data_IF_400164184741
#
_entry.id   IF_400164184741
#
_cell.length_a   1.000
_cell.length_b   1.000
_cell.length_c   1.000
_cell.angle_alpha   90.00
_cell.angle_beta   90.00
_cell.angle_gamma   90.00
#
_symmetry.space_group_name_H-M   'P 1'
#
loop_
_entity.id
_entity.type
_entity.pdbx_description
1 polymer ?
#
# COMPACT_ATOMS: atom_id res chain seq x y z
N UNK A 1 -12.97 -12.07 34.18
CA UNK A 1 -13.29 -11.54 32.65
C UNK A 1 -12.57 -12.40 31.57
N UNK A 2 -13.48 -13.86 30.92
CA UNK A 2 -12.40 -14.20 29.90
C UNK A 2 -12.00 -13.62 28.77
N UNK A 3 -10.81 -14.33 28.63
CA UNK A 3 -9.91 -13.30 27.16
C UNK A 3 -11.04 -14.27 26.01
N UNK A 4 -10.69 -13.50 24.85
CA UNK A 4 -11.28 -14.46 23.72
C UNK A 4 -10.50 -15.29 23.24
N UNK A 5 -9.44 -15.00 23.67
CA UNK A 5 -8.55 -16.63 23.59
C UNK A 5 -8.93 -17.99 24.24
N UNK A 6 -9.93 -17.70 25.36
CA UNK A 6 -9.77 -18.56 26.53
C UNK A 6 -11.16 -18.83 26.18
N UNK A 7 -12.55 -18.27 25.45
CA UNK A 7 -13.71 -18.74 24.87
C UNK A 7 -13.15 -19.76 23.35
N UNK A 8 -12.32 -19.50 23.29
CA UNK A 8 -11.53 -20.06 21.80
C UNK A 8 -11.52 -21.48 22.13
N UNK A 9 -10.07 -21.52 23.54
CA UNK A 9 -10.25 -22.61 23.99
C UNK A 9 -11.26 -23.98 24.66
N UNK A 10 -12.35 -23.70 24.63
CA UNK A 10 -13.06 -24.00 25.72
C UNK A 10 -14.32 -24.60 24.13
N UNK A 11 -13.83 -24.35 22.82
CA UNK A 11 -14.38 -24.64 21.88
C UNK A 11 -13.64 -26.16 21.11
N UNK A 12 -14.20 -26.78 21.21
CA UNK A 12 -14.08 -28.73 20.67
C UNK A 12 -13.26 -28.57 18.92
N UNK A 13 -14.02 -27.35 18.52
CA UNK A 13 -13.76 -27.33 16.65
C UNK A 13 -12.36 -26.60 16.27
N UNK A 14 -11.40 -25.98 17.06
CA UNK A 14 -10.64 -25.25 16.64
C UNK A 14 -9.06 -26.12 16.71
N UNK A 15 -9.07 -26.60 15.15
CA UNK A 15 -7.62 -27.11 14.39
C UNK A 15 -6.66 -26.60 14.39
N UNK A 16 -6.21 -25.39 15.02
CA UNK A 16 -5.59 -24.71 15.06
C UNK A 16 -4.39 -24.15 16.08
N UNK A 17 -3.11 -23.53 16.24
CA UNK A 17 -2.22 -22.86 17.24
C UNK A 17 -3.10 -21.45 17.83
N UNK A 18 -3.42 -21.55 19.35
CA UNK A 18 -3.94 -20.23 19.79
C UNK A 18 -2.92 -19.52 20.42
N UNK A 19 -2.45 -18.00 19.69
CA UNK A 19 -1.94 -16.65 20.64
C UNK A 19 -2.18 -15.62 20.48
N UNK A 20 -1.92 -15.64 21.95
CA UNK A 20 -2.03 -14.11 22.72
C UNK A 20 -0.97 -13.66 22.34
N UNK A 21 -1.64 -11.92 21.48
CA UNK A 21 -0.31 -11.09 21.03
C UNK A 21 -1.08 -9.98 20.67
N UNK A 22 -0.72 -8.49 20.70
CA UNK A 22 -0.85 -7.73 19.87
C UNK A 22 -0.13 -7.16 18.73
N UNK A 23 -1.09 -7.31 17.64
CA UNK A 23 -0.88 -7.39 16.38
C UNK A 23 -0.51 -5.81 15.92
N UNK A 24 -0.27 -4.95 16.84
CA UNK A 24 0.50 -3.72 16.78
C UNK A 24 1.70 -3.66 17.03
N UNK A 25 2.13 -4.74 17.62
CA UNK A 25 3.60 -4.80 17.70
C UNK A 25 4.68 -5.26 17.18
N UNK A 26 3.37 -6.14 16.06
CA UNK A 26 4.33 -6.65 14.65
C UNK A 26 4.06 -8.13 15.09
N UNK A 27 4.46 -9.09 13.84
CA UNK A 27 4.45 -10.27 13.79
C UNK A 27 5.54 -11.11 14.15
N UNK A 28 5.47 -11.72 15.14
CA UNK A 28 6.84 -12.80 16.22
C UNK A 28 7.24 -14.22 14.95
N UNK A 29 7.07 -14.02 13.49
CA UNK A 29 7.09 -15.36 13.09
C UNK A 29 8.46 -14.95 12.06
N UNK A 30 9.28 -16.19 11.33
CA UNK A 30 10.14 -15.98 10.47
C UNK A 30 9.62 -15.84 9.29
N UNK A 31 10.52 -15.37 8.47
CA UNK A 31 10.16 -14.68 7.32
C UNK A 31 9.60 -15.47 6.40
N UNK A 32 8.78 -15.72 5.51
CA UNK A 32 8.03 -16.62 4.19
C UNK A 32 7.10 -17.48 5.11
N UNK A 33 7.25 -17.32 6.56
CA UNK A 33 6.60 -18.67 6.78
C UNK A 33 4.62 -18.65 6.29
N UNK A 34 3.86 -18.17 6.30
CA UNK A 34 2.61 -18.45 5.61
C UNK A 34 2.32 -18.22 4.36
N UNK A 35 1.52 -18.73 3.74
CA UNK A 35 1.11 -18.38 2.17
C UNK A 35 0.06 -17.18 1.88
N UNK A 36 -0.88 -17.65 3.33
CA UNK A 36 -1.32 -15.83 3.23
C UNK A 36 -2.08 -15.75 4.61
N UNK A 37 -3.04 -14.53 4.71
CA UNK A 37 -3.04 -13.85 6.22
C UNK A 37 -4.88 -13.65 5.91
N UNK A 38 -5.46 -13.85 7.04
CA UNK A 38 -6.87 -13.24 7.11
C UNK A 38 -7.05 -13.26 8.18
N UNK A 39 -8.27 -11.61 8.03
CA UNK A 39 -8.21 -10.86 9.74
C UNK A 39 -10.02 -10.18 9.54
N UNK A 40 -10.55 -10.85 10.46
CA UNK A 40 -11.93 -10.77 10.57
C UNK A 40 -12.59 -10.05 11.57
N UNK A 41 -13.08 -8.53 11.16
CA UNK A 41 -13.34 -7.72 12.50
C UNK A 41 -12.29 -7.02 13.20
N UNK A 42 -10.77 -6.85 12.99
CA UNK A 42 -10.11 -6.63 13.87
C UNK A 42 -8.90 -5.60 13.58
N UNK A 43 -8.51 -5.60 12.23
CA UNK A 43 -7.44 -4.27 11.48
C UNK A 43 -8.21 -3.10 12.40
N UNK A 44 -9.76 -2.77 12.70
CA UNK A 44 -10.04 -1.25 12.87
C UNK A 44 -9.47 -1.18 13.94
N UNK A 45 -8.72 -2.11 15.43
CA UNK A 45 -8.37 -1.38 17.07
C UNK A 45 -7.20 -1.07 16.47
N UNK A 46 -6.14 -1.66 15.50
CA UNK A 46 -5.20 -0.57 15.23
C UNK A 46 -4.97 1.17 14.41
N UNK A 47 -6.60 1.62 14.42
CA UNK A 47 -6.78 2.79 14.21
C UNK A 47 -6.78 3.39 15.67
N UNK A 48 -7.23 2.97 16.51
CA UNK A 48 -7.63 3.41 17.46
C UNK A 48 -6.54 3.74 18.90
N UNK A 49 -6.35 4.82 19.58
CA UNK A 49 -5.24 5.07 20.19
C UNK A 49 -5.96 5.39 22.19
N UNK A 50 -6.34 4.12 22.31
CA UNK A 50 -6.61 4.04 23.90
C UNK A 50 -5.48 4.07 24.59
N UNK A 51 -4.50 4.03 24.20
CA UNK A 51 -3.34 4.68 25.80
C UNK A 51 -2.87 6.08 24.95
N UNK A 52 -2.09 6.46 25.42
CA UNK A 52 -0.98 7.50 25.21
C UNK A 52 0.68 6.80 24.64
N UNK A 53 0.75 6.01 24.73
CA UNK A 53 1.76 5.40 23.51
C UNK A 53 1.16 4.48 22.43
N UNK A 54 -0.32 4.73 22.22
CA UNK A 54 -0.76 4.31 21.28
C UNK A 54 -0.62 5.52 20.05
N UNK A 55 0.13 5.32 19.09
CA UNK A 55 0.53 5.78 17.48
C UNK A 55 -0.51 5.05 16.73
N UNK A 56 -1.36 5.53 15.87
CA UNK A 56 -1.87 4.21 15.14
C UNK A 56 -1.19 4.31 14.00
N UNK A 57 -1.06 5.21 13.37
CA UNK A 57 0.18 5.07 12.14
C UNK A 57 1.53 4.02 12.14
N UNK A 58 2.49 4.58 13.08
CA UNK A 58 3.23 3.11 13.41
C UNK A 58 2.83 1.91 14.00
N UNK A 59 1.66 2.19 14.47
CA UNK A 59 1.51 0.36 14.84
C UNK A 59 0.82 -0.48 13.61
N UNK A 60 0.24 0.14 12.87
CA UNK A 60 -0.15 0.01 11.42
C UNK A 60 1.01 -0.38 10.56
N UNK A 61 2.28 0.26 10.56
CA UNK A 61 3.15 0.80 10.09
C UNK A 61 4.21 -1.26 10.49
N UNK A 62 4.21 -1.21 11.61
CA UNK A 62 4.66 -2.01 12.59
C UNK A 62 4.11 -3.59 12.42
N UNK A 63 2.86 -3.48 12.03
CA UNK A 63 1.75 -4.67 11.50
C UNK A 63 2.21 -5.16 10.10
N UNK A 64 2.27 -4.00 9.20
CA UNK A 64 1.70 -4.64 7.95
C UNK A 64 3.60 -4.51 7.78
N UNK A 65 4.72 -4.22 8.07
CA UNK A 65 5.98 -4.38 7.66
C UNK A 65 6.22 -5.97 8.34
N UNK A 66 5.77 -6.02 9.48
CA UNK A 66 6.38 -7.29 9.94
C UNK A 66 5.00 -8.80 8.83
N UNK A 67 3.82 -8.56 9.09
CA UNK A 67 3.44 -8.95 8.41
C UNK A 67 4.07 -9.90 6.59
N UNK A 68 4.27 -8.44 6.15
CA UNK A 68 4.93 -8.49 4.83
C UNK A 68 6.31 -9.44 4.42
N UNK A 69 6.85 -9.51 5.79
CA UNK A 69 7.79 -9.82 5.91
C UNK A 69 7.53 -11.97 6.27
N UNK A 70 6.70 -11.89 7.04
CA UNK A 70 5.97 -13.24 7.48
C UNK A 70 5.21 -14.12 6.40
N UNK A 71 5.31 -13.58 5.40
CA UNK A 71 4.30 -13.87 4.06
C UNK A 71 5.20 -13.89 3.14
N UNK A 72 5.43 -15.40 2.29
CA UNK A 72 5.62 -16.54 0.92
C UNK A 72 5.45 -14.94 0.18
N UNK A 73 6.14 -14.96 -1.15
CA UNK A 73 6.48 -13.98 -2.05
C UNK A 73 5.14 -13.98 -3.10
N UNK A 74 4.67 -14.78 -3.20
CA UNK A 74 2.65 -15.26 -3.69
C UNK A 74 1.78 -14.81 -2.85
N UNK A 75 2.01 -14.53 -1.52
CA UNK A 75 0.99 -15.23 -0.55
C UNK A 75 0.35 -13.75 -0.57
N UNK A 76 -1.28 -13.56 -0.13
CA UNK A 76 -1.84 -12.88 0.16
C UNK A 76 -2.66 -12.53 1.49
N UNK A 77 -3.21 -11.02 1.60
CA UNK A 77 -3.51 -10.77 2.79
C UNK A 77 -4.94 -9.97 2.81
N UNK A 78 -6.22 -10.38 3.10
CA UNK A 78 -7.32 -10.31 3.29
C UNK A 78 -7.68 -9.32 4.50
N UNK A 79 -8.18 -8.22 4.89
CA UNK A 79 -8.80 -7.93 6.00
C UNK A 79 -10.22 -7.56 6.31
N UNK A 80 -11.02 -7.97 6.52
CA UNK A 80 -12.07 -7.29 6.78
C UNK A 80 -12.52 -6.52 7.82
N UNK A 81 -12.81 -5.13 7.71
CA UNK A 81 -13.08 -4.15 8.48
C UNK A 81 -13.92 -3.10 8.57
N UNK A 82 -13.98 -2.27 9.70
CA UNK A 82 -15.05 -1.54 9.69
C UNK A 82 -14.21 -0.13 9.99
N UNK A 83 -14.16 0.54 9.01
CA UNK A 83 -13.52 2.28 8.78
C UNK A 83 -14.70 3.22 9.95
N UNK A 84 -14.33 4.14 10.62
CA UNK A 84 -15.10 4.86 11.13
C UNK A 84 -15.37 6.55 9.81
N UNK A 85 -14.07 6.45 9.09
CA UNK A 85 -14.48 7.72 7.85
C UNK A 85 -13.42 7.06 6.97
N UNK A 86 -13.16 8.19 5.87
CA UNK A 86 -12.49 7.60 4.70
C UNK A 86 -10.97 7.85 5.24
N UNK A 87 -10.62 9.03 6.16
CA UNK A 87 -9.54 9.11 6.37
C UNK A 87 -8.45 8.01 6.92
N UNK A 88 -9.45 7.11 8.05
CA UNK A 88 -9.01 5.81 8.54
C UNK A 88 -8.55 4.56 7.22
N UNK A 89 -9.42 4.38 6.37
CA UNK A 89 -9.20 3.59 5.00
C UNK A 89 -8.35 4.16 4.01
N UNK A 90 -7.58 5.18 4.25
CA UNK A 90 -6.53 6.11 3.41
C UNK A 90 -5.42 5.70 4.04
N UNK A 91 -4.98 5.92 5.38
CA UNK A 91 -4.22 5.60 6.62
C UNK A 91 -3.82 4.12 6.61
N UNK A 92 -4.88 2.88 6.62
CA UNK A 92 -4.92 1.75 6.75
C UNK A 92 -3.72 1.61 5.09
N UNK A 93 -4.68 1.73 4.00
CA UNK A 93 -4.16 1.59 2.67
C UNK A 93 -2.63 2.23 2.05
N UNK A 94 -2.62 3.34 3.07
CA UNK A 94 -0.87 3.90 2.86
C UNK A 94 0.05 2.90 3.89
N UNK A 95 -0.36 2.47 4.82
CA UNK A 95 0.91 2.33 5.72
C UNK A 95 1.01 0.46 4.94
N UNK A 96 -0.17 0.37 4.59
CA UNK A 96 0.44 -1.28 3.82
C UNK A 96 0.80 -1.28 2.37
N UNK A 97 0.57 -0.28 1.66
CA UNK A 97 1.63 0.27 0.68
C UNK A 97 2.82 0.34 0.93
N UNK A 98 2.99 1.15 2.16
CA UNK A 98 4.47 1.87 2.66
C UNK A 98 5.16 0.56 3.12
N UNK A 99 4.61 -0.54 3.39
CA UNK A 99 5.40 -1.63 4.09
C UNK A 99 5.68 -2.57 2.53
N UNK A 100 4.93 -2.62 1.20
CA UNK A 100 5.27 -3.18 0.21
C UNK A 100 4.15 -4.10 -0.48
N UNK A 101 2.96 -4.12 0.18
CA UNK A 101 1.97 -4.56 -0.43
C UNK A 101 1.37 -3.51 -1.81
N UNK A 102 0.93 -4.27 -2.41
CA UNK A 102 -0.13 -3.72 -3.32
C UNK A 102 -1.62 -4.44 -3.47
N UNK A 103 -2.48 -3.60 -3.94
CA UNK A 103 -3.86 -4.18 -3.86
C UNK A 103 -4.99 -3.13 -3.48
N UNK A 104 -5.64 -3.28 -2.99
CA UNK A 104 -7.35 -2.30 -3.23
C UNK A 104 -8.13 -2.32 -2.11
N UNK A 105 -9.14 -2.02 -1.89
CA UNK A 105 -10.18 -1.91 -1.05
C UNK A 105 -11.33 -2.32 -1.92
N UNK A 106 -12.09 -3.47 -1.82
CA UNK A 106 -13.05 -4.12 -2.29
C UNK A 106 -14.12 -3.78 -1.09
N UNK A 107 -15.31 -2.95 -1.58
CA UNK A 107 -16.73 -2.85 -0.59
C UNK A 107 -17.71 -3.57 -1.62
N UNK A 108 -18.39 -4.28 -0.39
CA UNK A 108 -19.38 -5.56 -0.89
C UNK A 108 -20.14 -4.09 -0.24
N UNK A 109 -21.69 -4.36 -1.00
CA UNK A 109 -23.32 -3.55 -0.68
C UNK A 109 -22.79 -2.30 -0.42
N UNK A 110 -22.24 -1.85 -1.67
CA UNK A 110 -22.14 -0.30 -1.54
C UNK A 110 -23.09 0.52 -1.19
N UNK A 111 -24.11 0.38 -2.18
CA UNK A 111 -25.43 1.22 -1.57
C UNK A 111 -26.22 0.80 -0.18
N UNK A 112 -25.63 -0.13 0.76
CA UNK A 112 -26.49 -0.61 2.12
C UNK A 112 -25.22 0.07 2.76
N UNK A 113 -26.43 0.69 4.08
CA UNK A 113 -25.42 1.07 4.69
C UNK A 113 -25.20 -0.04 5.91
N UNK A 114 -26.08 -1.11 6.20
CA UNK A 114 -26.34 -2.40 7.28
C UNK A 114 -25.27 -3.11 6.48
N UNK A 115 -25.36 -3.82 5.16
CA UNK A 115 -24.89 -4.66 4.70
C UNK A 115 -23.11 -3.59 4.16
N UNK A 116 -23.06 -3.06 4.09
CA UNK A 116 -21.97 -2.44 3.76
C UNK A 116 -20.58 -3.30 4.43
N UNK A 117 -19.67 -3.77 3.47
CA UNK A 117 -18.64 -4.80 4.15
C UNK A 117 -17.49 -4.22 3.33
N UNK A 118 -16.44 -3.79 4.08
CA UNK A 118 -14.96 -3.05 3.72
C UNK A 118 -14.34 -4.42 3.96
N UNK A 119 -13.72 -4.90 2.70
CA UNK A 119 -12.38 -5.74 2.59
C UNK A 119 -11.00 -4.97 1.96
N UNK A 120 -9.95 -4.67 2.72
CA UNK A 120 -8.42 -4.22 2.14
C UNK A 120 -7.76 -5.78 1.72
N UNK A 121 -7.61 -5.62 0.39
CA UNK A 121 -7.23 -7.13 -0.26
C UNK A 121 -5.65 -6.80 -0.96
N UNK A 122 -4.70 -7.18 -0.32
CA UNK A 122 -3.19 -7.55 -0.36
C UNK A 122 -2.94 -8.48 -0.78
N UNK A 123 -1.39 -7.92 -1.35
CA UNK A 123 -0.81 -9.06 -2.05
C UNK A 123 0.72 -8.56 -2.63
N UNK A 124 1.45 -9.87 -2.16
CA UNK A 124 2.99 -9.50 -1.73
C UNK A 124 4.26 -9.44 -2.88
N UNK A 125 3.31 -10.52 -4.22
CA UNK A 125 4.05 -10.21 -5.24
C UNK A 125 3.07 -10.86 -6.35
N UNK A 126 3.87 -10.41 -7.37
CA UNK A 126 2.90 -10.83 -8.77
C UNK A 126 1.52 -9.89 -9.62
N UNK A 127 1.19 -9.74 -10.35
CA UNK A 127 0.34 -8.54 -10.83
C UNK A 127 -1.21 -9.78 -10.96
N UNK A 128 -1.75 -10.17 -9.61
CA UNK A 128 -3.28 -10.31 -10.01
C UNK A 128 -4.46 -9.26 -10.07
N UNK A 129 -5.35 -10.08 -10.04
CA UNK A 129 -6.90 -9.17 -10.43
C UNK A 129 -7.40 -9.22 -9.11
N UNK A 130 -8.11 -7.93 -9.05
CA UNK A 130 -8.32 -7.38 -7.63
C UNK A 130 -9.97 -8.36 -7.70
N UNK A 131 -10.41 -9.38 -6.43
CA UNK A 131 -11.78 -9.57 -6.71
C UNK A 131 -12.87 -8.93 -6.94
N UNK A 132 -13.87 -9.27 -7.50
CA UNK A 132 -14.90 -8.02 -8.04
C UNK A 132 -16.33 -8.27 -6.44
N UNK A 133 -16.69 -7.03 -6.39
CA UNK A 133 -17.38 -6.84 -5.28
C UNK A 133 -18.60 -7.59 -5.33
N UNK A 134 -19.33 -8.29 -3.81
CA UNK A 134 -21.04 -8.23 -4.24
C UNK A 134 -21.62 -7.28 -4.04
N UNK A 135 -22.99 -7.43 -5.18
CA UNK A 135 -23.68 -6.70 -5.35
C UNK A 135 -23.78 -5.67 -5.98
N UNK A 136 -22.99 -5.32 -7.07
CA UNK A 136 -22.87 -4.27 -8.06
C UNK A 136 -23.16 -4.28 -9.65
N UNK A 137 -23.13 -3.67 -10.09
CA UNK A 137 -23.25 -3.62 -11.90
C UNK A 137 -21.80 -2.99 -12.00
N UNK A 138 -21.38 -3.85 -12.49
CA UNK A 138 -19.74 -3.74 -13.67
C UNK A 138 -18.57 -2.45 -13.24
N UNK A 139 -18.72 -1.26 -12.63
CA UNK A 139 -18.19 -0.49 -12.52
C UNK A 139 -17.35 0.77 -11.57
N UNK A 140 -18.18 0.57 -10.58
CA UNK A 140 -17.81 1.53 -9.26
C UNK A 140 -17.31 1.07 -7.93
N UNK A 141 -16.38 -0.25 -7.07
CA UNK A 141 -16.45 -0.23 -6.33
C UNK A 141 -15.11 -0.89 -5.98
N UNK A 142 -14.06 -0.89 -6.83
CA UNK A 142 -12.70 -1.65 -6.12
C UNK A 142 -11.61 0.35 -6.66
N UNK A 143 -11.08 0.25 -5.67
CA UNK A 143 -10.25 1.51 -5.63
C UNK A 143 -8.80 0.92 -5.56
N UNK A 144 -8.41 0.70 -6.91
CA UNK A 144 -6.50 0.21 -6.65
C UNK A 144 -5.95 1.97 -6.74
N UNK A 145 -5.03 1.61 -5.21
CA UNK A 145 -4.49 3.05 -4.53
C UNK A 145 -3.21 2.25 -5.37
N UNK A 146 -2.23 1.29 -5.38
CA UNK A 146 -1.37 0.78 -6.41
C UNK A 146 -0.69 1.31 -7.52
N UNK A 147 -1.79 1.98 -8.42
CA UNK A 147 -1.35 2.28 -9.46
C UNK A 147 -1.08 3.75 -10.34
N UNK A 148 -1.06 4.63 -8.58
CA UNK A 148 -1.23 6.10 -8.57
C UNK A 148 0.58 6.28 -8.32
N UNK A 149 1.22 5.26 -7.56
CA UNK A 149 2.55 5.25 -7.34
C UNK A 149 3.67 4.66 -8.39
N UNK A 150 3.23 4.24 -9.10
CA UNK A 150 3.65 3.26 -10.41
C UNK A 150 3.49 3.94 -10.89
N UNK A 151 2.55 5.20 -11.74
CA UNK A 151 2.24 5.96 -12.59
C UNK A 151 3.15 7.06 -12.07
N UNK A 152 3.21 7.42 -10.79
CA UNK A 152 3.96 8.71 -10.39
C UNK A 152 5.84 8.06 -10.50
N UNK A 153 5.59 6.94 -10.23
CA UNK A 153 7.34 6.42 -10.48
C UNK A 153 7.71 6.77 -11.75
N UNK A 154 7.12 6.30 -12.58
CA UNK A 154 6.81 6.55 -14.26
C UNK A 154 7.22 8.24 -14.77
N UNK A 155 6.45 8.84 -14.05
CA UNK A 155 5.92 10.47 -14.16
C UNK A 155 7.30 11.11 -13.60
N UNK A 156 8.12 10.69 -12.73
CA UNK A 156 9.27 10.94 -11.71
C UNK A 156 10.59 10.28 -12.89
N UNK A 157 10.50 10.72 -13.82
CA UNK A 157 11.51 11.08 -14.81
C UNK A 157 12.88 11.79 -14.52
N UNK A 158 14.00 11.18 -14.78
CA UNK A 158 15.19 11.31 -14.35
C UNK A 158 15.53 13.32 -14.37
N UNK A 159 16.16 13.39 -13.49
CA UNK A 159 16.62 14.84 -12.94
C UNK A 159 16.11 15.70 -14.12
N UNK A 160 15.15 16.43 -14.52
CA UNK A 160 14.75 17.49 -14.94
C UNK A 160 16.13 18.34 -16.17
N UNK A 161 17.50 18.46 -14.64
CA UNK A 161 18.34 19.89 -15.13
C UNK A 161 19.26 19.42 -15.83
N UNK A 162 19.03 17.80 -16.19
CA UNK A 162 20.23 17.63 -17.31
C UNK A 162 19.89 16.78 -18.82
N UNK A 163 18.16 16.54 -18.66
CA UNK A 163 17.45 15.92 -20.35
C UNK A 163 18.00 17.46 -21.49
N UNK A 164 17.96 16.67 -22.54
CA UNK A 164 17.97 17.28 -23.67
C UNK A 164 17.18 18.42 -24.38
N UNK A 165 16.02 18.32 -23.26
CA UNK A 165 14.85 19.20 -23.70
C UNK A 165 15.04 20.52 -22.50
N UNK A 166 15.34 20.07 -21.57
CA UNK A 166 16.01 20.90 -20.37
C UNK A 166 16.98 21.94 -20.99
N UNK A 167 17.75 21.36 -21.92
CA UNK A 167 19.19 21.98 -22.55
C UNK A 167 18.53 23.17 -23.08
N UNK A 168 17.35 22.68 -24.39
CA UNK A 168 17.13 23.34 -25.45
C UNK A 168 16.52 24.49 -24.95
N UNK A 169 15.36 24.28 -23.96
CA UNK A 169 14.35 25.55 -23.64
C UNK A 169 15.42 25.98 -22.73
N UNK A 170 16.52 25.73 -22.03
CA UNK A 170 17.57 26.97 -21.32
C UNK A 170 17.93 27.84 -22.67
N UNK A 171 18.26 27.17 -23.42
CA UNK A 171 19.11 27.57 -24.84
C UNK A 171 18.17 28.94 -25.28
N UNK A 172 16.88 28.61 -25.36
CA UNK A 172 15.83 29.66 -26.49
C UNK A 172 15.15 30.45 -25.21
N UNK A 173 15.49 30.35 -23.95
CA UNK A 173 14.75 31.60 -23.25
C UNK A 173 16.06 32.54 -23.03
N UNK A 174 17.29 31.98 -23.63
CA UNK A 174 18.18 32.44 -23.57
C UNK A 174 18.59 33.65 -24.76
N UNK A 175 18.27 33.10 -25.93
CA UNK A 175 17.69 33.63 -27.29
C UNK A 175 17.11 34.62 -27.08
N UNK A 176 15.99 34.61 -26.30
CA UNK A 176 14.95 35.79 -26.43
C UNK A 176 15.29 36.76 -24.77
N UNK A 177 16.31 36.51 -24.59
CA UNK A 177 17.03 37.65 -23.70
C UNK A 177 18.33 38.19 -24.12
N UNK A 178 18.18 38.19 -25.51
CA UNK A 178 19.29 38.89 -26.12
C UNK A 178 20.72 38.41 -26.38
N UNK A 179 20.98 37.22 -25.47
CA UNK A 179 22.07 36.73 -25.03
C UNK A 179 22.75 35.98 -25.90
N UNK A 180 24.03 35.46 -26.48
CA UNK A 180 24.51 34.97 -26.96
C UNK A 180 24.68 33.93 -27.09
N UNK A 181 23.86 32.64 -27.34
CA UNK A 181 24.03 31.35 -27.27
C UNK A 181 24.35 30.39 -28.49
N UNK A 182 24.95 29.12 -28.52
CA UNK A 182 25.09 28.33 -29.36
C UNK A 182 24.07 27.43 -30.27
N UNK A 183 24.23 27.31 -31.28
CA UNK A 183 23.16 26.45 -32.63
C UNK A 183 23.23 24.79 -31.48
N UNK A 184 22.08 24.11 -32.19
CA UNK A 184 21.51 23.28 -31.51
C UNK A 184 22.79 21.91 -32.47
N UNK A 185 22.66 21.35 -31.95
CA UNK A 185 23.69 20.07 -32.27
C UNK A 185 23.30 18.83 -32.26
N UNK A 186 23.38 18.17 -33.60
CA UNK A 186 23.02 16.24 -32.55
C UNK A 186 23.30 15.85 -31.63
N UNK A 187 24.47 16.37 -31.17
CA UNK A 187 25.19 16.12 -29.60
C UNK A 187 25.24 16.86 -28.50
N UNK A 188 23.67 17.67 -28.77
CA UNK A 188 23.57 18.51 -27.54
C UNK A 188 22.60 17.36 -26.45
N UNK A 189 22.96 17.62 -25.09
CA UNK A 189 22.75 16.73 -23.67
C UNK A 189 23.04 15.49 -24.03
N UNK A 190 23.88 14.50 -24.75
CA UNK A 190 24.80 13.96 -25.02
C UNK A 190 25.91 13.68 -24.39
N UNK A 191 26.37 12.71 -23.17
CA UNK A 191 27.41 12.31 -22.45
C UNK A 191 28.75 12.18 -23.64
N UNK A 192 29.19 13.52 -23.43
CA UNK A 192 30.99 12.99 -24.53
C UNK A 192 31.73 12.36 -23.45
N UNK A 193 32.02 11.13 -24.01
CA UNK A 193 33.03 10.44 -23.52
C UNK A 193 34.43 10.44 -23.66
N UNK A 194 35.34 10.67 -23.15
CA UNK A 194 36.54 11.07 -23.22
C UNK A 194 37.41 11.76 -21.79
N UNK A 195 38.21 10.83 -21.74
CA UNK A 195 39.59 11.14 -21.07
C UNK A 195 40.25 12.13 -20.64
N UNK A 196 39.60 13.19 -19.89
CA UNK A 196 41.34 14.26 -19.98
C UNK A 196 41.66 13.99 -17.93
#
# INVERSE_FOLDING_TARGET
MYSTTGVALEREEVDGDLILGDMGQGMPFKAGTFDGAISISALQWLCNADKNSHDPPKRLYKFFSTLFSCLSRSARAVFQFYPENNEQIQLVTTQATKAGFYGGVVVDFPNSTKAKKYFLVLMTGGTTVLPRALGVNETDSVVPYASRREQMRKAKGKYMKSSKDWIIEKKERRRKQGKKVPEDSKYTGRRRCGRF
#
